data_IF_343175937215
#
_entry.id   IF_343175937215
#
_cell.length_a   1.000
_cell.length_b   1.000
_cell.length_c   1.000
_cell.angle_alpha   90.00
_cell.angle_beta   90.00
_cell.angle_gamma   90.00
#
_symmetry.space_group_name_H-M   'P 1'
#
loop_
_entity.id
_entity.type
_entity.pdbx_description
1 polymer ?
#
# COMPACT_ATOMS: atom_id res chain seq x y z
N UNK A 1 -1.38 -47.88 3.14
CA UNK A 1 -0.49 -47.28 3.78
C UNK A 1 0.88 -46.91 3.01
N UNK A 2 0.79 -45.54 2.27
CA UNK A 2 2.40 -45.08 1.79
C UNK A 2 1.11 -43.61 1.05
N UNK A 3 0.99 -43.04 1.88
CA UNK A 3 0.68 -41.62 1.21
C UNK A 3 0.83 -40.61 1.85
N UNK A 4 1.27 -40.22 2.33
CA UNK A 4 1.67 -39.28 3.62
C UNK A 4 3.38 -38.15 3.79
N UNK A 5 3.47 -38.05 2.63
CA UNK A 5 5.02 -37.93 2.90
C UNK A 5 5.39 -36.76 2.05
N UNK A 6 4.82 -35.87 1.84
CA UNK A 6 5.30 -35.04 1.12
C UNK A 6 4.40 -33.45 0.89
N UNK A 7 3.90 -32.81 2.27
CA UNK A 7 3.33 -31.89 2.82
C UNK A 7 3.72 -30.88 3.62
N UNK A 8 4.79 -31.37 4.57
CA UNK A 8 5.24 -30.54 5.64
C UNK A 8 6.82 -30.45 5.53
N UNK A 9 7.43 -30.18 4.61
CA UNK A 9 8.82 -29.26 4.39
C UNK A 9 9.28 -27.81 4.18
N UNK A 10 8.15 -27.02 4.71
CA UNK A 10 7.85 -26.10 4.68
C UNK A 10 8.16 -25.31 6.00
N UNK A 11 8.17 -25.89 7.28
CA UNK A 11 8.21 -25.21 8.23
C UNK A 11 9.11 -25.81 9.23
N UNK A 12 10.28 -25.95 9.08
CA UNK A 12 11.78 -26.00 10.18
C UNK A 12 13.00 -25.14 9.45
N UNK A 13 13.22 -24.01 9.13
CA UNK A 13 14.21 -23.46 8.59
C UNK A 13 14.51 -23.32 10.45
N UNK A 14 16.02 -23.69 11.23
CA UNK A 14 15.79 -22.88 12.72
C UNK A 14 16.35 -21.44 12.41
N UNK A 15 15.74 -20.89 13.54
CA UNK A 15 16.71 -19.41 12.94
C UNK A 15 17.72 -19.08 13.53
N UNK A 16 17.97 -18.15 12.20
CA UNK A 16 19.68 -17.81 12.05
C UNK A 16 19.72 -17.36 13.34
N UNK A 17 21.51 -17.68 13.22
CA UNK A 17 22.28 -17.62 14.26
C UNK A 17 23.09 -16.36 14.29
N UNK A 18 22.69 -15.21 13.18
CA UNK A 18 22.71 -13.90 12.99
C UNK A 18 21.51 -12.92 13.04
N UNK A 19 21.62 -12.29 13.81
CA UNK A 19 20.40 -10.89 13.98
C UNK A 19 20.68 -10.05 12.57
N UNK A 20 21.64 -10.52 12.07
CA UNK A 20 21.50 -9.40 10.13
C UNK A 20 20.78 -10.46 9.33
N UNK A 21 20.11 -11.63 9.85
CA UNK A 21 19.90 -12.42 8.02
C UNK A 21 18.39 -12.68 8.23
N UNK A 22 17.72 -12.04 9.00
CA UNK A 22 15.61 -12.44 8.65
C UNK A 22 15.36 -11.20 7.81
N UNK A 23 16.21 -10.17 8.26
CA UNK A 23 15.44 -8.61 7.29
C UNK A 23 15.14 -8.56 6.27
N UNK A 24 16.13 -9.88 5.24
CA UNK A 24 15.63 -9.61 3.75
C UNK A 24 14.39 -10.89 3.78
N UNK A 25 14.29 -11.48 4.67
CA UNK A 25 12.90 -12.99 4.81
C UNK A 25 11.66 -11.87 5.19
N UNK A 26 11.69 -11.22 6.40
CA UNK A 26 10.85 -10.38 6.70
C UNK A 26 10.12 -9.42 5.45
N UNK A 27 11.17 -8.98 5.06
CA UNK A 27 11.04 -7.71 4.09
C UNK A 27 9.60 -8.54 2.66
N UNK A 28 10.46 -9.80 2.12
CA UNK A 28 9.59 -10.64 1.55
C UNK A 28 8.32 -10.74 2.32
N UNK A 29 8.14 -11.40 3.34
CA UNK A 29 6.76 -11.84 4.27
C UNK A 29 6.08 -10.62 4.20
N UNK A 30 6.52 -9.51 3.60
CA UNK A 30 5.73 -7.98 4.20
C UNK A 30 5.80 -7.58 5.57
N UNK A 31 7.00 -7.85 6.74
CA UNK A 31 7.05 -6.80 7.70
C UNK A 31 7.93 -6.08 7.41
N UNK A 32 6.83 -4.61 7.11
CA UNK A 32 8.09 -3.57 6.28
C UNK A 32 8.59 -2.43 7.94
N UNK A 33 9.66 -2.04 7.95
CA UNK A 33 9.51 -1.11 9.44
C UNK A 33 9.14 -0.01 8.69
N UNK A 34 8.79 0.88 9.63
CA UNK A 34 8.43 1.90 9.84
C UNK A 34 9.26 3.02 9.60
N UNK A 35 9.39 4.40 8.94
CA UNK A 35 10.01 5.21 9.05
C UNK A 35 11.06 5.74 10.30
N UNK A 36 10.45 5.92 11.24
CA UNK A 36 10.96 6.47 12.51
C UNK A 36 10.65 5.17 13.64
N UNK A 37 10.61 3.64 13.13
CA UNK A 37 10.40 2.64 14.15
C UNK A 37 11.93 2.09 14.18
N UNK A 38 12.30 1.93 15.81
CA UNK A 38 13.19 1.44 16.02
C UNK A 38 13.72 0.19 16.03
N UNK A 39 14.84 -0.52 15.57
CA UNK A 39 14.74 -1.96 15.69
C UNK A 39 14.16 -3.27 16.42
N UNK A 40 14.26 -2.21 17.63
CA UNK A 40 13.77 -3.16 18.70
C UNK A 40 12.61 -3.37 18.96
N UNK A 41 11.64 -1.90 18.68
CA UNK A 41 10.23 -1.92 18.43
C UNK A 41 10.00 -2.59 17.15
N UNK A 42 10.21 -2.53 16.07
CA UNK A 42 10.10 -3.76 14.58
C UNK A 42 10.26 -5.05 15.23
N UNK A 43 11.26 -5.43 15.62
CA UNK A 43 11.02 -7.06 15.71
C UNK A 43 10.35 -7.71 16.89
N UNK A 44 9.77 -6.96 18.09
CA UNK A 44 9.28 -7.03 18.86
C UNK A 44 7.23 -6.46 18.27
N UNK A 45 7.41 -6.06 17.53
CA UNK A 45 5.97 -6.15 16.58
C UNK A 45 5.83 -6.94 15.77
N UNK A 46 6.75 -7.41 14.80
CA UNK A 46 7.07 -9.01 14.35
C UNK A 46 6.79 -9.92 15.10
N UNK A 47 7.36 -10.73 16.04
CA UNK A 47 6.78 -11.53 16.88
C UNK A 47 5.61 -11.07 17.49
N UNK A 48 5.10 -10.25 17.73
CA UNK A 48 3.42 -10.33 18.50
C UNK A 48 2.75 -10.27 17.31
N UNK A 49 2.87 -10.33 15.72
CA UNK A 49 1.82 -10.60 14.78
C UNK A 49 1.84 -11.70 14.25
N UNK A 50 3.20 -12.53 14.46
CA UNK A 50 3.41 -13.90 14.06
C UNK A 50 2.74 -14.32 15.16
N UNK A 51 2.77 -14.29 16.58
CA UNK A 51 2.13 -15.22 17.66
C UNK A 51 0.47 -14.73 16.99
N UNK A 52 0.00 -14.10 16.58
CA UNK A 52 -1.23 -13.92 16.59
C UNK A 52 -1.67 -13.97 15.08
N UNK A 53 -1.08 -14.47 14.04
CA UNK A 53 -1.13 -14.69 12.93
C UNK A 53 -2.12 -15.81 12.69
N UNK A 54 -2.85 -15.91 11.99
CA UNK A 54 -4.31 -16.85 11.36
C UNK A 54 -3.82 -18.03 11.06
N UNK A 55 -4.21 -19.18 11.56
CA UNK A 55 -4.03 -20.42 11.60
C UNK A 55 -4.07 -20.99 9.96
N UNK A 56 -4.88 -20.59 9.54
CA UNK A 56 -5.57 -20.39 8.52
C UNK A 56 -5.39 -19.23 7.67
N UNK A 57 -3.45 -18.84 6.85
CA UNK A 57 -3.78 -17.48 6.49
C UNK A 57 -4.86 -17.62 4.95
N UNK A 58 -4.72 -16.27 4.68
CA UNK A 58 -5.79 -16.04 3.18
C UNK A 58 -4.92 -15.89 2.28
N UNK A 59 -4.41 -16.69 0.79
CA UNK A 59 -3.42 -16.80 -0.14
C UNK A 59 -3.85 -15.05 -0.86
N UNK A 60 -2.96 -14.38 -0.92
CA UNK A 60 -3.01 -13.48 -1.79
C UNK A 60 -2.35 -13.36 -2.87
N UNK A 61 -3.05 -12.45 -3.76
CA UNK A 61 -2.96 -12.54 -5.56
C UNK A 61 -1.51 -12.40 -5.30
N UNK A 62 -1.22 -13.49 -6.61
CA UNK A 62 0.52 -13.65 -6.90
C UNK A 62 0.98 -12.61 -7.66
N UNK A 63 0.01 -11.58 -8.17
CA UNK A 63 0.19 -9.77 -8.45
C UNK A 63 0.93 -9.37 -7.71
N UNK A 64 0.17 -9.60 -6.49
CA UNK A 64 1.09 -8.29 -5.20
C UNK A 64 2.44 -8.85 -5.13
N UNK A 65 2.67 -9.98 -5.07
CA UNK A 65 4.51 -10.57 -4.93
C UNK A 65 5.01 -10.37 -6.09
N UNK A 66 4.70 -9.93 -7.22
CA UNK A 66 5.13 -9.42 -8.87
C UNK A 66 5.63 -7.88 -8.42
N UNK A 67 4.26 -7.25 -7.86
CA UNK A 67 4.44 -5.85 -8.38
C UNK A 67 5.33 -5.13 -6.69
N UNK A 68 5.42 -5.89 -6.27
CA UNK A 68 5.59 -5.40 -4.87
C UNK A 68 6.77 -6.14 -3.74
N UNK A 69 7.42 -7.32 -3.97
CA UNK A 69 7.74 -8.34 -4.12
C UNK A 69 7.83 -8.09 -2.43
N UNK A 70 6.43 -8.59 -2.19
CA UNK A 70 5.90 -8.99 -0.61
C UNK A 70 4.53 -10.36 -0.70
N UNK A 71 4.75 -10.99 0.49
CA UNK A 71 3.58 -12.03 0.67
C UNK A 71 3.10 -12.38 2.15
N UNK A 72 2.02 -11.30 2.24
CA UNK A 72 1.45 -10.80 3.85
C UNK A 72 1.21 -11.71 3.94
N UNK A 73 1.34 -13.06 4.18
CA UNK A 73 0.55 -14.29 4.90
C UNK A 73 -0.05 -14.18 6.12
N UNK A 74 0.66 -13.43 7.25
CA UNK A 74 0.06 -12.90 8.57
C UNK A 74 -1.05 -12.07 8.72
N UNK A 75 -1.29 -11.43 7.42
CA UNK A 75 -2.70 -11.02 7.93
C UNK A 75 -3.92 -11.54 7.59
N UNK A 76 -4.65 -10.73 9.11
CA UNK A 76 -6.38 -11.52 9.06
C UNK A 76 -7.25 -11.13 7.88
N UNK A 77 -8.04 -11.90 7.32
CA UNK A 77 -9.19 -11.40 6.52
C UNK A 77 -10.55 -11.38 7.14
N UNK A 78 -11.17 -10.37 7.51
CA UNK A 78 -12.75 -10.40 7.72
C UNK A 78 -13.41 -10.05 6.58
N UNK A 79 -14.52 -10.86 6.51
CA UNK A 79 -15.66 -10.38 5.71
C UNK A 79 -17.15 -9.95 6.49
N UNK A 80 -17.12 -8.35 6.47
CA UNK A 80 -18.01 -7.85 7.35
C UNK A 80 -18.37 -6.63 6.65
N UNK A 81 -19.68 -6.23 6.66
CA UNK A 81 -20.76 -4.46 5.93
C UNK A 81 -20.27 -3.80 6.99
N UNK A 82 -20.09 -4.20 8.71
CA UNK A 82 -20.24 -3.06 9.84
C UNK A 82 -19.03 -2.31 9.28
N UNK A 83 -19.75 -0.90 9.59
CA UNK A 83 -18.72 0.51 9.30
C UNK A 83 -18.09 0.65 7.95
N UNK A 84 -18.88 -0.21 6.84
CA UNK A 84 -18.02 0.55 5.65
C UNK A 84 -19.00 0.98 5.05
N UNK A 85 -19.42 2.12 4.29
CA UNK A 85 -19.81 2.89 3.72
C UNK A 85 -20.13 2.14 2.36
N UNK A 86 -21.42 2.26 1.71
CA UNK A 86 -21.93 1.75 0.82
C UNK A 86 -21.37 1.67 -0.59
N UNK A 87 -20.39 2.65 -0.77
CA UNK A 87 -19.34 2.83 -2.18
C UNK A 87 -17.98 2.04 -1.84
N UNK A 88 -17.72 1.58 -0.43
CA UNK A 88 -16.24 1.06 -0.24
C UNK A 88 -16.51 -0.40 -0.43
N UNK A 89 -15.37 -1.09 -1.14
CA UNK A 89 -15.51 -2.34 -1.13
C UNK A 89 -14.91 -2.90 -0.28
N UNK A 90 -13.64 -2.74 0.81
CA UNK A 90 -12.71 -3.43 1.63
C UNK A 90 -12.27 -1.84 2.70
N UNK A 91 -11.79 -2.11 3.84
CA UNK A 91 -11.14 -1.30 4.42
C UNK A 91 -9.92 -1.69 5.07
N UNK A 92 -8.76 -1.48 5.17
CA UNK A 92 -7.63 -1.88 6.73
C UNK A 92 -7.72 -0.82 7.70
N UNK A 93 -7.31 -1.83 8.85
CA UNK A 93 -7.78 -1.53 10.20
C UNK A 93 -7.04 -1.46 11.00
N UNK A 94 -6.26 -1.03 11.77
CA UNK A 94 -4.73 -0.72 12.31
C UNK A 94 -5.28 -0.07 13.45
N UNK A 95 -5.53 -1.13 14.92
CA UNK A 95 -5.32 -0.44 16.18
C UNK A 95 -4.25 -1.50 16.53
N UNK A 96 -3.87 -0.49 17.80
CA UNK A 96 -2.72 -1.16 18.95
C UNK A 96 -1.52 -1.97 17.97
N UNK A 97 -0.82 -1.46 16.95
CA UNK A 97 0.10 -2.23 16.12
C UNK A 97 -0.16 -3.67 15.54
N UNK A 98 -1.62 -3.98 15.59
CA UNK A 98 -2.75 -4.88 14.80
C UNK A 98 -3.03 -4.08 13.92
N UNK A 99 -2.79 -5.23 12.33
CA UNK A 99 -3.39 -4.94 11.48
C UNK A 99 -4.50 -6.33 10.95
N UNK A 100 -5.29 -5.78 10.27
CA UNK A 100 -6.90 -6.20 9.75
C UNK A 100 -7.03 -5.95 8.65
N UNK A 101 -7.36 -7.08 7.62
CA UNK A 101 -8.28 -6.53 6.28
C UNK A 101 -9.69 -6.74 6.19
N UNK A 102 -10.31 -5.85 6.65
CA UNK A 102 -12.04 -5.96 5.98
C UNK A 102 -12.44 -5.67 4.89
N UNK A 103 -12.69 -6.84 4.11
CA UNK A 103 -13.39 -6.85 2.86
C UNK A 103 -15.05 -6.95 3.06
N UNK A 104 -16.13 -6.33 2.01
CA UNK A 104 -17.10 -6.47 2.23
C UNK A 104 -18.10 -7.79 2.60
N UNK A 105 -18.78 -8.21 2.95
CA UNK A 105 -19.61 -9.79 3.12
C UNK A 105 -19.66 -10.62 1.91
N UNK A 106 -20.30 -9.55 0.87
CA UNK A 106 -21.00 -10.59 0.12
C UNK A 106 -19.50 -10.94 -1.09
N UNK A 107 -18.22 -10.80 -0.45
CA UNK A 107 -17.05 -11.34 -0.92
C UNK A 107 -16.35 -12.82 -0.76
N UNK A 108 -17.54 -12.90 0.47
CA UNK A 108 -17.21 -14.44 0.84
C UNK A 108 -17.78 -15.40 -0.15
N UNK A 109 -18.94 -15.52 -0.91
CA UNK A 109 -19.45 -16.16 -1.77
C UNK A 109 -18.78 -15.50 -3.02
N UNK A 110 -19.14 -14.15 -3.56
CA UNK A 110 -18.80 -13.52 -4.90
C UNK A 110 -17.31 -13.42 -4.89
N UNK A 111 -16.64 -13.79 -6.19
CA UNK A 111 -15.38 -12.66 -6.63
C UNK A 111 -15.38 -11.62 -7.47
N UNK A 112 -16.85 -10.81 -7.23
CA UNK A 112 -16.75 -9.39 -7.44
C UNK A 112 -17.80 -8.63 -6.79
N UNK A 113 -17.78 -7.35 -6.74
CA UNK A 113 -18.86 -6.45 -5.85
C UNK A 113 -19.09 -5.17 -7.76
N UNK A 114 -20.62 -5.10 -7.67
CA UNK A 114 -20.90 -4.38 -8.44
C UNK A 114 -20.59 -4.45 -9.69
N UNK A 115 -20.27 -5.87 -9.66
CA UNK A 115 -19.57 -6.56 -11.35
C UNK A 115 -18.40 -5.76 -11.65
N UNK A 116 -17.69 -4.64 -11.17
CA UNK A 116 -16.30 -4.46 -11.82
C UNK A 116 -15.44 -4.64 -10.51
N UNK A 117 -15.93 -4.86 -9.20
CA UNK A 117 -14.37 -4.60 -8.31
C UNK A 117 -14.21 -6.01 -7.87
N UNK A 118 -13.00 -6.91 -8.15
CA UNK A 118 -12.91 -8.10 -8.11
C UNK A 118 -12.28 -8.09 -6.58
N UNK A 119 -12.81 -9.33 -6.21
CA UNK A 119 -11.85 -9.74 -5.10
C UNK A 119 -10.54 -9.24 -4.39
N UNK A 120 -10.02 -10.03 -5.74
CA UNK A 120 -8.51 -9.55 -5.48
C UNK A 120 -7.94 -8.83 -5.81
N UNK A 121 -8.43 -7.98 -6.59
CA UNK A 121 -7.89 -6.62 -6.72
C UNK A 121 -8.47 -5.59 -5.12
N UNK A 122 -9.41 -5.57 -4.43
CA UNK A 122 -9.89 -5.10 -3.24
C UNK A 122 -8.90 -5.44 -2.68
N UNK A 123 -8.48 -7.26 -2.02
CA UNK A 123 -7.71 -7.84 -1.29
C UNK A 123 -6.36 -7.01 -1.66
N UNK A 124 -5.70 -7.07 -2.47
CA UNK A 124 -4.45 -6.64 -3.13
C UNK A 124 -4.33 -4.80 -2.67
N UNK A 125 -4.96 -3.91 -2.76
CA UNK A 125 -5.45 -2.65 -2.24
C UNK A 125 -5.19 -2.42 -1.01
N UNK A 126 -5.95 -3.05 -0.42
CA UNK A 126 -6.07 -3.31 1.09
C UNK A 126 -4.90 -3.74 1.75
N UNK A 127 -4.42 -4.50 1.08
CA UNK A 127 -2.34 -5.13 1.46
C UNK A 127 -1.80 -4.41 1.97
N UNK A 128 -1.11 -3.64 0.87
CA UNK A 128 -0.59 -2.45 0.42
C UNK A 128 -0.57 -1.35 1.47
N UNK A 129 -1.91 -0.91 2.30
CA UNK A 129 -2.13 -0.20 3.19
C UNK A 129 -1.86 -0.92 4.43
N UNK A 130 -2.17 -2.46 4.42
CA UNK A 130 -1.68 -3.25 5.73
C UNK A 130 -0.06 -3.83 6.08
N UNK A 131 0.45 -3.76 4.81
CA UNK A 131 2.39 -3.99 4.79
C UNK A 131 2.59 -2.20 5.01
N UNK A 132 1.85 -1.28 5.02
CA UNK A 132 2.14 -0.36 4.91
C UNK A 132 1.80 0.67 6.73
N UNK A 133 1.42 -0.34 7.25
CA UNK A 133 0.55 0.10 8.64
C UNK A 133 1.30 1.21 9.44
N UNK A 134 2.82 1.05 9.16
CA UNK A 134 3.59 2.23 10.13
C UNK A 134 4.10 3.27 9.12
N UNK A 135 3.46 3.64 7.95
CA UNK A 135 3.88 4.63 7.39
C UNK A 135 2.68 5.67 7.10
N UNK A 136 2.55 6.92 8.00
CA UNK A 136 1.44 8.12 8.05
C UNK A 136 1.75 8.97 6.50
N UNK A 137 1.35 8.80 5.10
CA UNK A 137 2.05 9.36 3.92
C UNK A 137 1.50 9.04 2.97
N UNK A 138 0.34 10.45 2.94
CA UNK A 138 -1.43 10.33 2.38
C UNK A 138 -0.96 10.62 0.66
N UNK A 139 0.30 10.53 0.67
CA UNK A 139 0.42 11.44 -0.90
C UNK A 139 0.46 10.41 -1.97
N UNK A 140 1.02 9.12 -1.70
CA UNK A 140 1.33 8.88 -2.65
C UNK A 140 0.91 7.15 -2.09
N UNK A 141 0.36 6.98 -1.24
CA UNK A 141 0.16 5.47 -0.29
C UNK A 141 -0.90 4.86 -1.38
N UNK A 142 -2.25 6.28 -1.85
CA UNK A 142 -3.63 5.32 -2.73
C UNK A 142 -3.13 5.24 -4.02
N UNK A 143 -1.58 5.52 -4.47
CA UNK A 143 -1.34 5.65 -6.11
C UNK A 143 -0.38 4.29 -5.75
N UNK A 144 0.48 4.03 -4.91
CA UNK A 144 0.46 2.28 -4.82
C UNK A 144 -0.30 1.08 -4.25
N UNK A 145 -1.76 1.96 -3.67
CA UNK A 145 -2.90 1.02 -3.50
C UNK A 145 -3.31 0.71 -4.53
N UNK A 146 -3.65 1.26 -5.56
CA UNK A 146 -4.61 1.24 -6.54
C UNK A 146 -3.64 0.49 -8.17
N UNK A 147 -2.13 0.86 -7.63
CA UNK A 147 -1.29 0.48 -8.58
C UNK A 147 -1.25 -1.48 -9.02
N UNK A 148 -1.89 -2.05 -7.87
CA UNK A 148 -2.51 -3.76 -7.78
C UNK A 148 -3.72 -3.60 -9.38
N UNK A 149 -4.52 -2.68 -9.71
CA UNK A 149 -5.01 -2.80 -10.58
C UNK A 149 -5.25 -2.79 -11.92
N UNK A 150 -5.75 -3.84 -12.43
CA UNK A 150 -5.48 -4.23 -13.81
C UNK A 150 -5.95 -3.22 -14.72
N UNK A 151 -6.80 -2.29 -14.44
CA UNK A 151 -7.50 -1.36 -15.05
C UNK A 151 -6.43 -0.01 -15.04
N UNK A 152 -5.87 0.59 -16.19
CA UNK A 152 -5.14 1.70 -16.42
C UNK A 152 -5.98 2.93 -15.76
N UNK A 153 -7.08 3.02 -15.82
CA UNK A 153 -8.01 4.28 -15.54
C UNK A 153 -8.23 4.13 -14.32
N UNK A 154 -8.29 2.61 -13.32
CA UNK A 154 -8.30 3.00 -11.66
C UNK A 154 -6.86 3.04 -11.26
N UNK A 155 -5.60 2.72 -12.07
CA UNK A 155 -4.66 2.83 -11.33
C UNK A 155 -3.78 4.50 -11.90
N UNK A 156 -4.96 5.07 -12.88
CA UNK A 156 -4.71 6.35 -12.75
C UNK A 156 -5.93 7.48 -12.08
N UNK A 157 -6.96 7.37 -12.01
CA UNK A 157 -7.80 7.79 -11.04
C UNK A 157 -8.17 7.69 -9.51
N UNK A 158 -7.86 6.67 -9.53
CA UNK A 158 -8.28 5.87 -8.29
C UNK A 158 -7.69 6.90 -6.97
N UNK A 159 -6.60 7.07 -7.38
CA UNK A 159 -5.63 7.84 -6.50
C UNK A 159 -6.64 9.33 -6.48
N UNK A 160 -7.70 9.75 -6.60
CA UNK A 160 -7.88 11.09 -7.04
C UNK A 160 -8.28 11.72 -5.02
N UNK A 161 -8.87 11.13 -4.31
CA UNK A 161 -8.97 10.97 -2.92
C UNK A 161 -7.83 10.55 -1.90
N UNK A 162 -7.47 10.78 -1.04
CA UNK A 162 -5.95 10.67 -0.10
C UNK A 162 -7.24 10.06 1.06
N UNK A 163 -8.61 10.80 1.58
CA UNK A 163 -8.93 10.36 2.41
C UNK A 163 -10.27 10.07 2.30
N UNK A 164 -10.86 9.49 3.40
CA UNK A 164 -12.99 9.69 3.16
C UNK A 164 -13.49 11.05 3.61
N UNK A 165 -12.76 12.23 4.23
CA UNK A 165 -13.01 13.89 4.49
C UNK A 165 -12.94 14.18 3.02
N UNK A 166 -11.81 13.84 2.24
CA UNK A 166 -11.94 14.62 0.87
C UNK A 166 -13.17 13.93 -0.24
N UNK A 167 -13.27 12.97 -0.01
CA UNK A 167 -14.24 12.41 -0.88
C UNK A 167 -15.66 13.45 -0.23
N UNK A 168 -15.96 13.10 1.07
CA UNK A 168 -17.34 14.11 1.93
C UNK A 168 -17.22 15.30 1.47
N UNK A 169 -15.95 16.36 1.02
CA UNK A 169 -15.42 17.26 0.90
C UNK A 169 -16.23 17.23 -0.16
N UNK A 170 -15.50 16.68 -1.27
CA UNK A 170 -15.87 16.45 -2.50
C UNK A 170 -17.75 16.66 -3.08
N UNK A 171 -18.26 15.66 -2.43
CA UNK A 171 -19.66 15.76 -2.72
C UNK A 171 -20.49 16.63 -1.62
N UNK A 172 -20.61 17.17 -0.54
CA UNK A 172 -20.62 18.65 -0.12
C UNK A 172 -20.41 19.77 -1.78
N UNK A 173 -19.79 20.13 -2.40
CA UNK A 173 -19.58 21.12 -2.95
C UNK A 173 -19.98 20.54 -4.42
N UNK A 174 -20.02 19.75 -4.34
CA UNK A 174 -21.24 19.36 -5.97
C UNK A 174 -22.56 19.08 -5.88
N UNK A 175 -23.02 18.54 -4.77
CA UNK A 175 -24.77 18.61 -4.33
C UNK A 175 -24.79 19.97 -3.98
N UNK A 176 -23.89 20.70 -2.78
CA UNK A 176 -24.13 22.26 -2.81
C UNK A 176 -24.32 23.17 -4.10
N UNK A 177 -22.92 23.06 -4.82
CA UNK A 177 -23.12 23.29 -6.30
C UNK A 177 -24.48 23.53 -7.23
N UNK A 178 -24.92 22.14 -7.42
CA UNK A 178 -25.85 21.70 -8.14
C UNK A 178 -27.57 22.44 -7.44
N UNK A 179 -27.40 22.20 -6.50
CA UNK A 179 -28.56 23.03 -5.49
C UNK A 179 -28.42 24.69 -5.89
N UNK A 180 -27.45 25.21 -5.96
CA UNK A 180 -27.46 26.78 -6.32
C UNK A 180 -27.46 26.60 -7.69
N UNK A 181 -27.17 26.11 -8.52
CA UNK A 181 -27.21 26.12 -10.08
C UNK A 181 -28.30 26.73 -10.68
N UNK A 182 -29.69 26.73 -10.27
CA UNK A 182 -31.15 27.20 -10.77
C UNK A 182 -31.23 28.74 -10.52
N UNK A 183 -30.67 29.37 -9.40
CA UNK A 183 -30.72 30.91 -8.84
C UNK A 183 -29.95 31.30 -9.10
N UNK A 184 -28.28 30.75 -8.85
CA UNK A 184 -27.02 31.53 -8.89
C UNK A 184 -26.05 30.69 -9.98
N UNK A 185 -26.21 30.70 -11.22
CA UNK A 185 -25.47 29.50 -12.01
C UNK A 185 -24.21 29.48 -12.21
N UNK A 186 -23.84 30.96 -12.17
CA UNK A 186 -22.00 31.13 -11.82
C UNK A 186 -21.49 30.49 -10.48
N UNK A 187 -22.44 30.67 -9.35
CA UNK A 187 -21.65 30.38 -8.47
C UNK A 187 -21.87 28.77 -8.18
N UNK A 188 -22.99 27.99 -8.47
CA UNK A 188 -23.37 26.81 -8.75
C UNK A 188 -21.91 25.99 -9.43
N UNK A 189 -22.08 26.41 -10.88
CA UNK A 189 -20.90 26.09 -11.65
C UNK A 189 -19.71 26.48 -10.92
N UNK A 190 -19.27 27.26 -10.33
CA UNK A 190 -17.84 27.38 -9.70
C UNK A 190 -18.13 26.68 -8.47
N UNK A 191 -18.87 26.48 -7.57
CA UNK A 191 -19.07 25.14 -6.56
C UNK A 191 -18.61 23.52 -7.47
N UNK A 192 -19.10 23.62 -8.28
CA UNK A 192 -18.91 22.17 -8.98
C UNK A 192 -17.80 22.19 -9.50
N UNK A 193 -16.78 23.03 -10.40
CA UNK A 193 -15.96 23.26 -11.15
C UNK A 193 -14.61 23.17 -10.29
N UNK A 194 -14.65 24.15 -9.55
CA UNK A 194 -13.56 24.39 -8.86
C UNK A 194 -12.72 23.28 -7.78
N UNK A 195 -13.32 22.58 -6.77
CA UNK A 195 -12.78 20.96 -6.10
C UNK A 195 -12.25 19.85 -7.49
N UNK A 196 -13.03 20.09 -8.52
CA UNK A 196 -12.76 19.18 -9.64
C UNK A 196 -11.14 19.31 -9.87
N UNK A 197 -11.40 20.56 -10.72
CA UNK A 197 -9.94 21.17 -10.94
C UNK A 197 -9.20 20.99 -9.78
N UNK A 198 -9.02 21.27 -8.17
CA UNK A 198 -8.28 21.63 -7.63
C UNK A 198 -7.50 19.79 -7.20
N UNK A 199 -8.66 18.82 -7.51
CA UNK A 199 -8.55 17.57 -7.19
C UNK A 199 -7.96 17.01 -8.50
N UNK A 200 -8.42 17.27 -9.56
CA UNK A 200 -7.14 16.39 -10.95
C UNK A 200 -5.85 17.41 -10.71
N UNK A 201 -5.85 18.58 -10.73
CA UNK A 201 -4.60 19.13 -10.74
C UNK A 201 -3.63 18.51 -9.67
N UNK A 202 -4.25 17.89 -8.76
CA UNK A 202 -3.35 17.21 -7.45
C UNK A 202 -2.64 16.24 -7.72
N UNK A 203 -3.87 15.37 -8.51
CA UNK A 203 -3.46 13.48 -8.85
C UNK A 203 -3.09 14.08 -9.81
N UNK A 204 -2.50 14.77 -11.00
CA UNK A 204 -1.98 14.92 -11.93
C UNK A 204 -0.41 15.24 -11.97
N UNK A 205 -0.09 16.24 -10.85
CA UNK A 205 1.47 16.31 -10.31
C UNK A 205 1.79 15.45 -9.14
N UNK A 206 0.84 14.67 -8.67
CA UNK A 206 1.26 13.13 -7.66
C UNK A 206 1.74 12.28 -8.81
N UNK A 207 0.69 12.05 -9.66
CA UNK A 207 1.03 10.96 -10.60
C UNK A 207 2.36 11.19 -11.77
N UNK A 208 2.70 12.31 -11.89
CA UNK A 208 4.25 12.80 -12.74
C UNK A 208 5.44 12.51 -11.83
N UNK A 209 5.23 12.92 -10.31
CA UNK A 209 6.07 12.56 -9.47
C UNK A 209 6.39 10.82 -9.58
N UNK A 210 5.34 10.52 -8.92
CA UNK A 210 5.00 9.26 -9.14
C UNK A 210 6.06 8.30 -10.36
N UNK A 211 5.65 8.41 -11.33
CA UNK A 211 6.39 8.53 -12.66
C UNK A 211 7.59 8.40 -12.77
N UNK A 212 8.19 9.85 -12.28
CA UNK A 212 9.45 10.29 -12.46
C UNK A 212 10.56 9.67 -11.56
N UNK A 213 9.88 9.33 -10.56
CA UNK A 213 10.42 8.09 -8.75
C UNK A 213 10.44 6.66 -9.64
N UNK A 214 9.77 6.59 -10.33
CA UNK A 214 9.49 5.15 -10.94
C UNK A 214 10.82 4.67 -11.82
N UNK A 215 10.72 5.90 -13.15
CA UNK A 215 11.93 6.27 -14.17
C UNK A 215 13.63 6.08 -13.24
N UNK A 216 13.89 7.03 -12.40
CA UNK A 216 14.90 6.95 -11.59
C UNK A 216 15.17 5.73 -10.87
N UNK A 217 14.47 5.03 -10.10
CA UNK A 217 14.77 3.79 -9.50
C UNK A 217 15.27 2.50 -10.59
N UNK A 218 13.83 2.59 -11.74
CA UNK A 218 14.43 1.95 -12.95
C UNK A 218 15.82 2.02 -13.50
N UNK A 219 16.23 2.86 -13.53
CA UNK A 219 17.70 3.09 -14.01
C UNK A 219 19.04 3.11 -13.15
N UNK A 220 18.35 3.45 -11.87
CA UNK A 220 19.19 2.95 -10.67
C UNK A 220 19.76 1.81 -11.15
N UNK A 221 18.90 0.78 -10.47
CA UNK A 221 18.90 -0.56 -9.98
C UNK A 221 18.46 -1.71 -10.56
N UNK A 222 17.66 -1.44 -11.94
CA UNK A 222 17.54 -2.33 -13.01
C UNK A 222 16.50 -3.54 -12.93
N UNK A 223 15.68 -2.99 -11.50
CA UNK A 223 14.33 -3.78 -11.05
C UNK A 223 13.16 -3.59 -11.52
N UNK A 224 12.23 -3.54 -10.68
CA UNK A 224 10.41 -3.47 -10.89
C UNK A 224 10.56 -2.44 -9.61
N UNK A 225 10.07 -0.98 -9.84
CA UNK A 225 10.73 -0.03 -9.02
C UNK A 225 9.50 0.20 -8.12
N UNK A 226 8.49 -0.75 -8.08
CA UNK A 226 7.30 -0.89 -6.80
C UNK A 226 7.71 -1.80 -5.85
N UNK A 227 8.92 -2.66 -5.93
CA UNK A 227 9.55 -3.27 -5.05
C UNK A 227 10.18 -2.11 -4.12
N UNK A 228 11.13 -0.95 -4.56
CA UNK A 228 11.28 -0.10 -3.94
C UNK A 228 10.40 1.00 -3.20
N UNK A 229 9.57 1.54 -4.45
CA UNK A 229 8.60 2.24 -3.80
C UNK A 229 7.68 2.23 -2.60
N UNK A 230 7.23 0.92 -2.58
CA UNK A 230 6.67 0.21 -1.72
C UNK A 230 7.14 0.86 -0.12
N UNK A 231 8.06 0.80 -0.16
CA UNK A 231 8.88 0.84 1.44
C UNK A 231 9.36 2.21 1.32
N UNK A 232 9.52 3.21 0.73
CA UNK A 232 9.89 4.83 0.62
C UNK A 232 8.54 5.41 1.43
N UNK A 233 9.01 7.16 2.34
CA UNK A 233 7.85 7.58 2.79
C UNK A 233 7.97 8.72 1.26
N UNK A 234 6.70 9.72 1.80
CA UNK A 234 6.35 10.68 0.06
C UNK A 234 7.43 11.81 0.13
N UNK A 235 8.37 11.84 1.56
CA UNK A 235 9.88 12.69 1.07
C UNK A 235 10.46 12.09 -0.16
N UNK A 236 10.64 10.84 0.79
CA UNK A 236 11.61 10.09 -0.42
C UNK A 236 10.87 9.79 -1.53
N UNK A 237 10.08 9.34 -2.43
CA UNK A 237 9.53 9.60 -3.59
C UNK A 237 9.60 10.89 -4.23
N UNK A 238 9.38 11.75 -3.61
CA UNK A 238 9.32 13.79 -4.08
C UNK A 238 11.21 13.01 -4.00
N UNK A 239 12.22 13.42 -3.62
CA UNK A 239 13.72 12.79 -3.60
C UNK A 239 14.34 12.12 -5.05
N UNK A 240 13.68 11.20 -4.81
CA UNK A 240 13.67 10.12 -6.20
C UNK A 240 13.07 10.54 -7.52
N UNK A 241 12.21 11.44 -6.92
CA UNK A 241 11.67 12.25 -8.53
C UNK A 241 12.56 13.40 -9.17
N UNK A 242 13.12 14.15 -7.81
CA UNK A 242 13.63 15.15 -8.32
C UNK A 242 15.12 15.56 -8.24
N UNK A 243 15.70 14.53 -7.48
CA UNK A 243 17.38 14.33 -7.10
C UNK A 243 17.51 13.34 -8.62
N UNK A 244 19.25 13.89 -8.57
CA UNK A 244 19.93 13.09 -9.50
C UNK A 244 20.70 11.55 -9.26
N UNK A 245 20.79 10.50 -9.78
CA UNK A 245 20.97 9.49 -10.09
C UNK A 245 21.89 9.24 -8.20
N UNK A 246 23.13 9.92 -8.24
CA UNK A 246 24.43 10.45 -7.25
C UNK A 246 23.78 10.66 -6.07
N UNK A 247 22.81 11.72 -5.87
CA UNK A 247 22.59 12.20 -4.49
C UNK A 247 21.64 10.94 -4.16
N UNK A 248 21.04 10.17 -5.00
CA UNK A 248 19.76 8.99 -4.65
C UNK A 248 21.22 7.59 -3.80
N UNK A 249 21.79 7.54 -4.73
CA UNK A 249 22.86 6.31 -4.05
C UNK A 249 23.78 7.15 -3.32
N UNK A 250 24.01 7.87 -2.73
CA UNK A 250 24.71 8.32 -1.58
C UNK A 250 23.41 8.81 -0.46
N UNK A 251 22.54 8.88 -0.91
CA UNK A 251 21.42 9.15 0.56
C UNK A 251 20.71 7.40 0.95
N UNK A 252 20.80 6.28 -0.11
CA UNK A 252 20.90 4.91 0.41
C UNK A 252 21.58 4.58 1.02
N UNK A 253 23.12 4.86 0.89
CA UNK A 253 24.57 4.38 1.47
C UNK A 253 24.20 4.91 2.79
N UNK A 254 23.52 6.39 3.18
CA UNK A 254 23.99 6.61 4.79
C UNK A 254 22.90 6.39 5.37
N UNK A 255 21.55 6.11 4.70
CA UNK A 255 20.50 5.83 5.53
C UNK A 255 20.63 4.24 5.80
N UNK A 256 21.34 3.48 5.15
CA UNK A 256 21.23 2.01 6.04
C UNK A 256 21.58 2.11 6.81
N UNK A 257 22.36 2.92 7.38
CA UNK A 257 23.31 2.78 8.40
C UNK A 257 22.32 3.14 9.61
N UNK A 258 21.62 3.98 9.16
CA UNK A 258 20.75 5.05 10.26
C UNK A 258 19.25 4.27 11.03
N UNK A 259 18.56 3.82 10.04
CA UNK A 259 17.81 3.04 9.46
C UNK A 259 17.18 1.79 9.65
N UNK A 260 16.57 0.72 10.42
CA UNK A 260 16.50 -0.69 10.05
C UNK A 260 15.54 -0.75 8.48
N UNK A 261 14.33 0.55 8.47
CA UNK A 261 13.67 0.00 7.16
C UNK A 261 14.79 0.14 6.18
N UNK A 262 15.70 1.14 5.97
CA UNK A 262 16.45 1.09 4.87
C UNK A 262 17.62 0.38 4.30
N UNK A 263 17.83 0.07 6.25
CA UNK A 263 18.93 -1.57 5.54
C UNK A 263 18.04 -2.30 4.96
N UNK A 264 16.97 -2.54 5.07
CA UNK A 264 16.33 -3.85 5.05
C UNK A 264 16.27 -3.39 3.33
N UNK A 265 16.02 -1.99 2.62
CA UNK A 265 15.71 -1.99 1.65
C UNK A 265 17.26 -2.25 0.61
N UNK A 266 17.85 -1.74 1.35
CA UNK A 266 19.65 -1.61 0.93
C UNK A 266 19.91 -3.30 0.10
N UNK A 267 19.72 -4.12 1.65
CA UNK A 267 19.95 -5.61 1.51
C UNK A 267 19.45 -6.01 0.48
N UNK A 268 17.92 -5.75 0.32
CA UNK A 268 17.44 -6.32 -0.49
C UNK A 268 17.90 -6.05 -2.60
N UNK A 269 18.39 -4.33 -2.44
CA UNK A 269 18.06 -4.06 -3.58
C UNK A 269 19.14 -3.86 -4.05
N UNK A 270 20.19 -3.05 -2.97
CA UNK A 270 21.28 -1.61 -3.64
C UNK A 270 22.39 -2.67 -3.58
N UNK A 271 22.59 -4.12 -3.37
CA UNK A 271 23.32 -5.29 -3.10
C UNK A 271 23.34 -5.25 -5.12
#
# INVERSE_FOLDING_TARGET
>A
MRAALNTLEFLSSPPSSDPYDDLLQLNKEGFLAGPEEEKQAFFLRVERTLAEAPVHPTPFPIELQKLFDVNPSFLEVVYSNESLDAWEAGCTWITDNRVSIQLRKRFQKASFWFGFFSKEEVLSHEAVHAVRMKFYEPIFEEVLAYSTSKHFWRRFFGPLFRSAEETHFFLFFVLFGAFLFPWFPWIGLSCILAPNMFFFFRLFRTQILFRKAKKKIRKLLGIEPLWVLLRLTDREIRLFATQPLAVIEDFARKEKLKSVRWRQIYQSYFT
#
